data_IF_607485405596
#
_entry.id   IF_607485405596
#
_cell.length_a   1.000
_cell.length_b   1.000
_cell.length_c   1.000
_cell.angle_alpha   90.00
_cell.angle_beta   90.00
_cell.angle_gamma   90.00
#
_symmetry.space_group_name_H-M   'P 1'
#
loop_
_entity.id
_entity.type
_entity.pdbx_description
1 polymer ?
#
# COMPACT_ATOMS: atom_id res chain seq x y z
N UNK A 1 -4.79 1.41 0.77
CA UNK A 1 -5.13 0.03 1.58
C UNK A 1 -5.65 0.46 2.86
N UNK A 2 -6.73 0.26 3.58
CA UNK A 2 -7.23 0.44 4.94
C UNK A 2 -6.58 -0.60 5.43
N UNK A 3 -5.65 0.06 6.49
CA UNK A 3 -4.68 -0.68 7.65
C UNK A 3 -5.39 -1.64 8.56
N UNK A 4 -6.86 -0.92 8.82
CA UNK A 4 -7.48 -2.08 9.76
C UNK A 4 -7.87 -3.91 8.99
N UNK A 5 -9.00 -3.02 8.06
CA UNK A 5 -9.30 -4.57 7.27
C UNK A 5 -8.33 -4.97 6.67
N UNK A 6 -7.33 -4.03 6.24
CA UNK A 6 -6.42 -5.01 5.15
C UNK A 6 -6.85 -4.84 3.61
N UNK A 7 -7.87 -4.50 3.27
CA UNK A 7 -8.15 -4.52 2.33
C UNK A 7 -7.90 -3.33 1.54
N UNK A 8 -8.23 -3.61 0.02
CA UNK A 8 -7.71 -2.44 -1.37
C UNK A 8 -9.29 -1.52 -1.40
N UNK A 9 -9.25 0.42 -0.90
CA UNK A 9 -10.11 1.16 -1.26
C UNK A 9 -9.81 1.64 -2.71
N UNK A 10 -8.48 1.90 -3.20
CA UNK A 10 -7.69 2.64 -4.25
C UNK A 10 -7.01 1.60 -4.81
N UNK A 11 -7.36 1.54 -6.28
CA UNK A 11 -6.38 1.32 -7.16
C UNK A 11 -5.99 2.25 -8.22
N UNK A 12 -4.39 2.89 -8.77
CA UNK A 12 -3.95 3.28 -9.51
C UNK A 12 -3.15 2.81 -10.69
N UNK A 13 -3.87 2.44 -12.02
CA UNK A 13 -2.76 2.10 -13.09
C UNK A 13 -1.69 3.21 -13.83
N UNK A 14 -0.99 3.40 -13.74
CA UNK A 14 0.01 4.41 -14.45
C UNK A 14 0.48 4.12 -15.67
N UNK A 15 1.09 4.62 -16.47
CA UNK A 15 2.35 4.46 -17.18
C UNK A 15 3.55 4.31 -16.67
N UNK A 16 4.87 3.37 -16.99
CA UNK A 16 6.27 3.76 -16.32
C UNK A 16 6.93 4.81 -16.05
N UNK A 17 6.51 5.81 -16.80
CA UNK A 17 7.14 7.21 -16.87
C UNK A 17 6.61 8.16 -15.90
N UNK A 18 5.65 7.89 -15.02
CA UNK A 18 4.88 8.43 -14.04
C UNK A 18 5.35 7.97 -12.76
N UNK A 19 5.64 9.04 -12.19
CA UNK A 19 6.19 8.71 -10.52
C UNK A 19 5.35 8.62 -9.64
N UNK A 20 5.49 7.44 -9.07
CA UNK A 20 4.50 6.87 -8.13
C UNK A 20 3.89 8.23 -6.89
N UNK A 21 5.15 8.81 -6.18
CA UNK A 21 4.77 9.80 -6.06
C UNK A 21 3.73 11.28 -5.66
N UNK A 22 3.37 11.21 -7.12
CA UNK A 22 2.32 11.93 -7.91
C UNK A 22 1.08 11.73 -8.14
N UNK A 23 0.75 9.99 -7.57
CA UNK A 23 -0.09 9.47 -7.30
C UNK A 23 -1.14 9.27 -6.27
N UNK A 24 -0.15 9.65 -5.64
CA UNK A 24 -0.34 9.46 -3.54
C UNK A 24 -2.06 10.60 -3.28
N UNK A 25 -2.24 11.58 -3.87
CA UNK A 25 -3.74 12.60 -3.89
C UNK A 25 -4.62 11.35 -4.19
N UNK A 26 -4.82 10.65 -5.48
CA UNK A 26 -5.65 9.89 -6.00
C UNK A 26 -6.16 8.62 -4.93
N UNK A 27 -5.04 8.33 -3.79
CA UNK A 27 -5.11 6.62 -2.99
C UNK A 27 -5.67 7.49 -1.50
N UNK A 28 -5.86 8.67 -1.75
CA UNK A 28 -6.26 9.21 0.03
C UNK A 28 -7.88 9.55 -0.21
N UNK A 29 -8.64 9.56 0.83
CA UNK A 29 -10.07 9.57 0.73
C UNK A 29 -10.22 10.85 1.35
N UNK A 30 -9.42 11.30 2.32
CA UNK A 30 -9.55 12.60 3.44
C UNK A 30 -9.57 12.68 4.76
N UNK A 31 -10.29 10.95 5.13
CA UNK A 31 -10.31 10.40 6.05
C UNK A 31 -8.94 9.84 6.97
N UNK A 32 -7.89 9.91 6.59
CA UNK A 32 -6.48 9.57 6.89
C UNK A 32 -6.21 10.00 7.85
N UNK A 33 -5.27 9.36 9.30
CA UNK A 33 -4.80 10.02 10.00
C UNK A 33 -3.37 9.92 9.69
N UNK A 34 -3.01 8.86 9.30
CA UNK A 34 -1.71 8.61 9.00
C UNK A 34 -2.00 7.58 7.83
N UNK A 35 -0.38 7.91 7.00
CA UNK A 35 0.07 7.89 5.66
C UNK A 35 1.27 6.99 5.89
N UNK A 36 1.52 6.00 5.94
CA UNK A 36 2.38 5.18 5.78
C UNK A 36 3.29 4.75 4.35
N UNK A 37 4.63 4.84 3.96
CA UNK A 37 4.73 4.65 2.35
C UNK A 37 6.42 4.23 2.37
N UNK A 38 7.20 3.85 1.29
CA UNK A 38 8.39 3.20 1.34
C UNK A 38 8.84 4.80 1.18
N UNK A 39 10.31 4.03 0.51
CA UNK A 39 11.39 5.33 0.41
C UNK A 39 11.35 5.99 -0.70
N UNK A 40 10.34 5.49 -1.66
CA UNK A 40 10.45 5.87 -3.03
C UNK A 40 9.58 7.37 -3.12
N UNK A 41 8.42 7.52 -1.84
CA UNK A 41 7.37 8.86 -1.65
C UNK A 41 8.04 9.49 -0.48
N UNK A 42 9.50 9.83 -0.89
CA UNK A 42 10.38 10.74 0.18
C UNK A 42 9.40 12.21 -1.06
N UNK A 43 9.49 12.95 0.28
CA UNK A 43 8.84 14.50 -0.15
C UNK A 43 7.54 14.90 -0.34
N UNK A 44 6.73 13.43 -0.52
CA UNK A 44 5.25 13.30 -0.50
C UNK A 44 4.57 14.60 0.30
N UNK A 45 5.13 14.96 1.35
CA UNK A 45 4.53 16.05 2.25
C UNK A 45 4.41 17.47 1.85
N UNK A 46 6.01 17.44 0.96
CA UNK A 46 6.10 18.91 0.37
C UNK A 46 5.39 19.58 -1.11
N UNK A 47 4.26 18.46 -1.92
CA UNK A 47 3.81 18.82 -2.58
C UNK A 47 2.76 19.48 -2.57
N UNK A 48 1.92 20.49 -3.75
CA UNK A 48 0.98 21.47 -3.71
C UNK A 48 -0.36 20.33 -3.38
N UNK A 49 -0.35 19.08 -3.86
CA UNK A 49 -1.86 18.37 -3.89
C UNK A 49 -2.00 17.82 -2.53
N UNK A 50 -1.40 18.46 -1.53
CA UNK A 50 -1.13 17.93 -0.01
C UNK A 50 -0.97 19.14 1.06
N UNK A 51 -0.80 20.36 0.16
CA UNK A 51 -1.01 21.29 1.48
C UNK A 51 -2.39 21.28 1.97
N UNK A 52 -1.78 21.88 3.16
CA UNK A 52 -2.93 21.80 4.26
C UNK A 52 -3.83 20.66 4.67
N UNK A 53 -3.38 19.28 4.16
CA UNK A 53 -3.71 18.24 4.83
C UNK A 53 -3.04 17.64 5.82
N UNK A 54 -4.22 17.30 6.88
CA UNK A 54 -4.04 17.08 8.27
C UNK A 54 -3.45 15.55 8.56
N UNK A 55 -2.18 14.95 7.80
CA UNK A 55 -1.88 13.66 7.97
C UNK A 55 -0.86 13.64 8.69
N UNK A 56 -0.31 12.92 9.18
CA UNK A 56 1.12 11.80 9.68
C UNK A 56 1.86 11.09 8.57
N UNK A 57 2.75 12.18 8.06
CA UNK A 57 3.52 11.29 6.87
C UNK A 57 4.35 10.17 7.35
N UNK A 58 4.75 8.81 7.36
CA UNK A 58 5.56 8.07 7.97
C UNK A 58 6.19 7.56 6.60
N UNK A 59 6.70 8.44 5.93
CA UNK A 59 7.92 7.81 4.95
C UNK A 59 9.26 7.13 5.23
N UNK A 60 9.23 5.96 5.02
CA UNK A 60 10.48 4.72 5.31
C UNK A 60 11.87 5.83 4.81
N UNK A 61 12.89 6.05 6.17
CA UNK A 61 14.23 6.21 5.72
C UNK A 61 14.97 5.51 4.84
N UNK A 62 16.15 6.21 4.11
CA UNK A 62 16.78 5.60 3.56
C UNK A 62 17.63 4.79 4.40
N UNK A 63 18.54 3.92 4.14
CA UNK A 63 19.36 3.18 5.45
C UNK A 63 20.45 3.98 5.37
N UNK A 64 20.57 4.81 4.18
CA UNK A 64 22.28 5.59 4.16
C UNK A 64 22.54 6.67 4.92
N UNK A 65 21.23 7.29 5.23
CA UNK A 65 20.70 8.30 5.75
C UNK A 65 20.98 8.05 7.36
N UNK A 66 20.91 6.99 8.16
CA UNK A 66 21.35 6.78 9.27
C UNK A 66 22.23 5.73 9.69
N UNK A 67 22.58 5.45 8.74
CA UNK A 67 24.19 4.26 8.91
C UNK A 67 25.50 5.14 9.00
N UNK A 68 25.27 6.63 9.47
CA UNK A 68 25.94 7.35 9.83
C UNK A 68 26.40 7.08 11.20
N UNK A 69 25.36 7.22 11.82
CA UNK A 69 24.99 6.92 13.30
C UNK A 69 25.65 5.49 13.82
N UNK A 70 27.51 5.64 13.99
CA UNK A 70 27.40 4.40 13.80
C UNK A 70 26.89 3.03 14.91
N UNK A 71 27.03 2.04 14.24
CA UNK A 71 26.00 0.80 15.21
C UNK A 71 25.83 1.02 16.30
N UNK A 72 26.58 0.66 17.27
CA UNK A 72 26.67 0.99 18.89
C UNK A 72 25.68 2.15 19.51
N UNK A 73 25.34 3.17 18.27
CA UNK A 73 25.11 4.69 19.24
C UNK A 73 23.57 4.01 19.46
N UNK A 74 23.22 4.70 20.50
CA UNK A 74 21.74 4.30 21.07
C UNK A 74 20.80 5.05 20.00
N UNK A 75 21.09 6.06 19.28
CA UNK A 75 20.41 7.00 18.08
C UNK A 75 19.96 6.10 17.02
N UNK A 76 20.91 5.24 16.53
CA UNK A 76 21.44 4.11 15.49
C UNK A 76 20.18 3.10 15.93
N UNK A 77 20.28 2.38 17.33
CA UNK A 77 19.37 1.35 17.72
C UNK A 77 17.86 1.98 17.40
N UNK A 78 18.25 3.22 17.87
CA UNK A 78 16.19 3.52 18.40
C UNK A 78 15.64 3.84 16.86
N UNK A 79 16.36 4.44 15.71
CA UNK A 79 15.90 4.70 14.46
C UNK A 79 15.68 2.93 14.06
N UNK A 80 16.48 2.25 13.91
CA UNK A 80 16.66 1.16 13.59
C UNK A 80 14.84 0.15 14.29
N UNK A 81 14.37 0.54 15.34
CA UNK A 81 13.13 0.11 15.33
C UNK A 81 12.05 0.74 15.49
N UNK A 82 12.17 2.31 15.01
CA UNK A 82 11.45 2.99 13.99
C UNK A 82 11.25 2.48 12.72
N UNK A 83 12.01 2.45 11.89
CA UNK A 83 12.42 1.77 10.67
C UNK A 83 11.30 -0.10 10.53
N UNK A 84 12.04 -0.47 11.19
CA UNK A 84 11.25 -1.76 11.63
C UNK A 84 9.68 -1.80 11.65
N UNK A 85 9.23 -0.96 12.86
CA UNK A 85 7.93 -1.17 13.11
C UNK A 85 7.23 -0.09 11.87
N UNK A 86 7.87 0.68 10.68
CA UNK A 86 7.28 1.54 9.67
C UNK A 86 7.16 -0.37 8.52
N UNK A 87 7.97 -0.41 8.32
CA UNK A 87 8.06 -1.67 7.61
C UNK A 87 7.12 -2.96 7.92
N UNK A 88 6.96 -3.09 8.92
CA UNK A 88 5.98 -4.62 9.28
C UNK A 88 4.58 -3.54 8.98
N UNK A 89 4.32 -2.52 9.31
CA UNK A 89 2.82 -1.98 8.51
C UNK A 89 2.78 -2.04 7.37
N UNK A 90 4.01 -1.80 6.08
CA UNK A 90 3.65 -1.91 5.01
C UNK A 90 3.67 -3.40 4.44
N UNK A 91 4.10 -4.12 5.10
CA UNK A 91 4.17 -5.91 5.07
C UNK A 91 2.59 -6.01 4.49
N UNK A 92 1.80 -5.12 5.29
CA UNK A 92 0.19 -5.69 5.45
C UNK A 92 0.01 -5.45 4.14
N UNK A 93 0.65 -4.35 2.88
CA UNK A 93 0.15 -4.14 1.37
C UNK A 93 0.61 -5.03 0.54
N UNK A 94 1.41 -6.44 0.93
CA UNK A 94 1.97 -7.19 0.19
C UNK A 94 0.46 -8.30 -0.29
N UNK A 95 -0.01 -8.26 0.69
CA UNK A 95 -1.28 -9.59 0.77
C UNK A 95 -2.30 -9.42 -0.25
N UNK A 96 -2.33 -8.30 -0.52
CA UNK A 96 -3.64 -8.36 -1.84
C UNK A 96 -2.58 -8.89 -3.21
N UNK A 97 -1.27 -8.21 -3.35
CA UNK A 97 -0.53 -8.52 -4.43
C UNK A 97 -0.18 -10.36 -3.95
N UNK A 98 0.21 -10.27 -3.08
CA UNK A 98 0.62 -12.49 -3.14
C UNK A 98 -1.11 -12.99 -3.35
N UNK A 99 -2.01 -12.35 -3.25
CA UNK A 99 -3.63 -12.93 -3.56
C UNK A 99 -3.46 -13.35 -4.76
N UNK A 100 -3.56 -11.87 -5.52
CA UNK A 100 -3.06 -11.49 -7.47
C UNK A 100 -2.17 -12.61 -7.68
N UNK A 101 -1.15 -12.52 -7.37
CA UNK A 101 -0.16 -13.33 -8.00
C UNK A 101 -0.33 -14.87 -7.62
N UNK A 102 -0.99 -15.04 -6.69
CA UNK A 102 -0.68 -16.84 -6.23
C UNK A 102 -2.05 -17.76 -6.46
N UNK A 103 -2.91 -16.51 -6.13
CA UNK A 103 -4.65 -17.71 -6.34
C UNK A 103 -5.33 -17.23 -7.60
N UNK A 104 -4.88 -15.81 -8.11
CA UNK A 104 -5.29 -15.51 -9.59
C UNK A 104 -4.60 -15.72 -10.44
N UNK A 105 -3.22 -16.29 -10.04
CA UNK A 105 -2.37 -16.50 -11.14
C UNK A 105 -1.89 -15.28 -12.20
N UNK A 106 -1.87 -13.96 -11.84
CA UNK A 106 -1.42 -12.70 -12.23
C UNK A 106 -0.03 -12.76 -12.70
N UNK A 107 0.71 -13.27 -12.75
CA UNK A 107 2.35 -13.21 -13.17
C UNK A 107 2.98 -11.84 -14.25
N UNK A 108 1.93 -12.02 -15.05
CA UNK A 108 2.47 -10.83 -15.94
C UNK A 108 0.95 -10.01 -16.75
N UNK A 109 1.64 -8.63 -17.33
CA UNK A 109 0.31 -7.94 -18.20
C UNK A 109 -0.11 -8.80 -19.31
N UNK A 110 -1.79 -9.04 -19.47
CA UNK A 110 -1.93 -9.48 -20.68
C UNK A 110 -2.17 -8.69 -22.02
N UNK A 111 -2.87 -7.72 -21.44
CA UNK A 111 -3.56 -6.89 -22.93
C UNK A 111 -2.53 -5.36 -23.01
N UNK A 112 -2.83 -5.24 -24.67
CA UNK A 112 -1.69 -4.02 -25.11
C UNK A 112 -2.86 -2.35 -24.86
N UNK A 113 -2.10 -2.01 -23.68
CA UNK A 113 -2.70 -0.48 -23.56
C UNK A 113 -2.97 -0.64 -21.75
N UNK A 114 -2.90 0.58 -21.69
CA UNK A 114 -2.93 0.88 -20.10
C UNK A 114 -4.83 0.84 -19.24
N UNK A 115 -5.48 1.32 -20.42
CA UNK A 115 -6.46 1.12 -20.28
C UNK A 115 -7.03 -0.49 -20.21
N UNK A 116 -6.80 -1.44 -20.65
CA UNK A 116 -7.48 -2.44 -20.74
C UNK A 116 -6.66 -3.10 -19.00
N UNK A 117 -5.48 -2.86 -19.00
CA UNK A 117 -4.37 -3.28 -17.96
C UNK A 117 -4.72 -3.13 -16.64
N UNK A 118 -5.53 -1.36 -16.51
CA UNK A 118 -5.85 -0.83 -15.51
C UNK A 118 -7.17 -1.44 -15.12
N UNK A 119 -8.39 -1.54 -16.05
CA UNK A 119 -9.06 -2.94 -15.85
C UNK A 119 -9.55 -3.88 -15.12
N UNK A 120 -8.71 -4.56 -15.51
CA UNK A 120 -8.09 -5.81 -15.27
C UNK A 120 -7.27 -5.77 -13.93
N UNK A 121 -6.51 -4.88 -13.46
CA UNK A 121 -5.75 -4.93 -12.15
C UNK A 121 -7.27 -4.52 -11.27
N UNK A 122 -8.17 -3.80 -11.36
CA UNK A 122 -9.34 -2.96 -10.72
C UNK A 122 -10.01 -4.45 -10.29
N UNK A 123 -10.59 -4.92 -11.24
CA UNK A 123 -10.91 -6.63 -11.29
C UNK A 123 -10.33 -7.48 -10.18
N UNK A 124 -9.56 -7.55 -10.89
CA UNK A 124 -8.34 -8.75 -9.79
C UNK A 124 -8.15 -7.92 -8.35
N UNK A 125 -8.06 -6.80 -7.89
CA UNK A 125 -8.42 -6.27 -6.73
C UNK A 125 -9.08 -6.36 -5.50
N UNK A 126 -10.61 -5.87 -6.37
CA UNK A 126 -11.76 -6.60 -6.02
C UNK A 126 -12.11 -8.10 -5.60
N UNK A 127 -11.67 -8.64 -6.81
CA UNK A 127 -11.91 -10.64 -6.52
C UNK A 127 -10.98 -10.60 -5.52
N UNK A 128 -9.65 -9.95 -5.07
CA UNK A 128 -8.90 -10.40 -3.98
C UNK A 128 -9.29 -10.10 -2.74
N UNK A 129 -9.77 -8.50 -2.35
CA UNK A 129 -10.61 -8.18 -1.56
C UNK A 129 -11.93 -9.20 -0.97
N UNK A 130 -12.72 -9.58 -1.81
CA UNK A 130 -13.26 -10.88 -1.80
C UNK A 130 -13.03 -12.03 -0.87
N UNK A 131 -11.43 -12.68 -1.71
CA UNK A 131 -11.19 -13.96 -0.99
C UNK A 131 -10.57 -13.79 0.08
N UNK A 132 -9.87 -12.37 0.82
CA UNK A 132 -9.61 -11.66 1.79
C UNK A 132 -10.40 -11.69 2.86
N UNK A 133 -12.08 -11.24 2.37
CA UNK A 133 -12.73 -11.22 3.50
C UNK A 133 -13.86 -12.40 3.49
N UNK A 134 -13.00 -13.49 2.98
CA UNK A 134 -14.24 -14.64 2.66
C UNK A 134 -14.41 -15.25 4.02
N UNK A 135 -13.76 -15.38 5.34
CA UNK A 135 -14.03 -15.98 6.57
C UNK A 135 -14.81 -15.16 6.98
N UNK A 136 -15.11 -13.58 7.12
CA UNK A 136 -16.19 -12.55 7.21
C UNK A 136 -17.80 -12.38 6.81
N UNK A 137 -16.87 -13.18 5.12
CA UNK A 137 -18.29 -12.95 4.21
C UNK A 137 -19.37 -14.22 4.61
N UNK A 138 -18.44 -15.55 4.19
CA UNK A 138 -19.21 -16.68 5.39
C UNK A 138 -19.63 -16.74 6.54
N UNK A 139 -19.14 -16.30 7.10
CA UNK A 139 -19.47 -16.49 8.37
C UNK A 139 -21.06 -15.86 8.78
N UNK A 140 -21.63 -14.80 8.30
CA UNK A 140 -22.27 -13.97 8.03
C UNK A 140 -23.70 -14.44 7.04
N UNK A 141 -23.30 -15.67 6.42
CA UNK A 141 -23.92 -15.96 5.61
C UNK A 141 -24.98 -17.19 6.40
N UNK A 142 -25.54 -16.86 6.49
CA UNK A 142 -26.36 -18.20 7.68
C UNK A 142 -27.01 -19.23 6.94
N UNK A 143 -27.40 -20.25 7.29
CA UNK A 143 -27.62 -21.83 6.47
C UNK A 143 -28.11 -21.44 5.42
N UNK A 144 -27.36 -21.62 4.38
CA UNK A 144 -27.98 -22.03 2.59
C UNK A 144 -28.91 -23.59 2.78
N UNK A 145 -30.05 -23.16 3.01
CA UNK A 145 -30.81 -24.21 2.64
C UNK A 145 -30.78 -24.35 1.10
N UNK A 146 -30.11 -25.69 1.59
CA UNK A 146 -30.16 -26.55 -0.05
C UNK A 146 -31.50 -27.24 -0.66
#
# INVERSE_FOLDING_TARGET
MDDESGLVHSVVGTPANVADVTQVDKLLHGDENVVCADAGYTGVEKRSEHEGRAVIWQVAARRSTYKKLGKSSPLYKAKRKVEKAKAQVRAKVEHPFRVIKRQFGYIKVRFRGLVKNTAQLVTLFALSNLWMARRHLLANTGEVRL
#
